data_IF_642263364042
#
_entry.id   IF_642263364042
#
_cell.length_a   1.000
_cell.length_b   1.000
_cell.length_c   1.000
_cell.angle_alpha   90.00
_cell.angle_beta   90.00
_cell.angle_gamma   90.00
#
_symmetry.space_group_name_H-M   'P 1'
#
loop_
_entity.id
_entity.type
_entity.pdbx_description
1 polymer ?
#
# COMPACT_ATOMS: atom_id res chain seq x y z
N UNK A 1 -0.25 3.27 -7.88
CA UNK A 1 0.72 3.62 -6.35
C UNK A 1 0.52 2.65 -5.94
N UNK A 2 1.59 1.81 -4.67
CA UNK A 2 1.24 1.12 -4.08
C UNK A 2 0.55 1.55 -2.65
N UNK A 3 -0.66 1.13 -2.21
CA UNK A 3 -1.79 1.96 -0.98
C UNK A 3 -1.34 1.32 -0.15
N UNK A 4 -1.21 2.39 0.88
CA UNK A 4 -0.64 1.88 2.40
C UNK A 4 -1.82 1.49 3.29
N UNK A 5 -3.46 2.11 2.86
CA UNK A 5 -4.24 2.05 4.11
C UNK A 5 -4.65 0.60 4.29
N UNK A 6 -4.96 -0.56 3.37
CA UNK A 6 -5.26 -1.66 3.78
C UNK A 6 -4.73 -2.26 4.63
N UNK A 7 -3.30 -1.56 4.86
CA UNK A 7 -2.64 -2.40 5.52
C UNK A 7 -2.61 -1.59 6.76
N UNK A 8 -2.48 -0.48 6.76
CA UNK A 8 -2.45 0.18 8.47
C UNK A 8 -3.79 -0.05 8.65
N UNK A 9 -5.20 -0.04 8.17
CA UNK A 9 -6.67 -0.20 8.37
C UNK A 9 -6.07 -2.09 9.27
N UNK A 10 -5.54 -3.08 8.75
CA UNK A 10 -5.43 -4.56 9.23
C UNK A 10 -4.61 -4.29 10.25
N UNK A 11 -3.41 -3.49 10.92
CA UNK A 11 -3.00 -3.67 11.80
C UNK A 11 -4.05 -2.81 13.12
N UNK A 12 -4.50 -1.66 12.90
CA UNK A 12 -5.36 -0.68 13.73
C UNK A 12 -6.30 -2.11 14.29
N UNK A 13 -6.93 -3.09 13.14
CA UNK A 13 -7.94 -4.10 13.75
C UNK A 13 -7.67 -5.33 14.48
N UNK A 14 -5.96 -5.39 14.81
CA UNK A 14 -5.20 -6.78 14.78
C UNK A 14 -5.33 -8.24 13.52
N UNK A 15 -5.80 -7.55 12.58
CA UNK A 15 -6.09 -8.86 11.13
C UNK A 15 -5.09 -9.06 10.79
N UNK A 16 -3.96 -9.88 11.61
CA UNK A 16 -2.47 -10.81 11.52
C UNK A 16 -2.89 -11.81 10.15
N UNK A 17 -3.73 -12.29 10.38
CA UNK A 17 -4.15 -13.43 9.06
C UNK A 17 -3.75 -12.72 7.65
N UNK A 18 -4.73 -11.67 7.21
CA UNK A 18 -4.40 -10.94 6.19
C UNK A 18 -3.22 -10.24 6.02
N UNK A 19 -2.57 -9.97 7.00
CA UNK A 19 -1.22 -9.62 6.83
C UNK A 19 -0.31 -10.33 6.16
N UNK A 20 -0.28 -11.49 6.97
CA UNK A 20 0.35 -12.78 6.82
C UNK A 20 0.12 -13.37 5.35
N UNK A 21 -1.55 -13.61 4.79
CA UNK A 21 -1.51 -13.47 3.43
C UNK A 21 -1.00 -12.13 2.33
N UNK A 22 -0.74 -11.16 2.88
CA UNK A 22 -0.20 -10.01 1.28
C UNK A 22 1.09 -10.02 1.64
N UNK A 23 1.31 -10.04 3.03
CA UNK A 23 2.95 -10.00 2.88
C UNK A 23 3.68 -11.12 3.24
N UNK A 24 3.32 -12.08 2.41
CA UNK A 24 3.78 -13.75 2.42
C UNK A 24 5.38 -13.60 2.05
N UNK A 25 5.88 -12.52 1.72
CA UNK A 25 7.32 -13.15 0.79
C UNK A 25 8.12 -12.47 1.96
N UNK A 26 8.44 -12.75 3.59
CA UNK A 26 9.50 -12.98 4.69
C UNK A 26 10.65 -13.71 3.99
N UNK A 27 11.73 -13.34 4.76
CA UNK A 27 12.68 -14.12 4.61
C UNK A 27 12.24 -15.54 4.95
N UNK A 28 12.58 -17.04 4.72
CA UNK A 28 12.69 -18.13 5.11
C UNK A 28 12.91 -18.11 6.02
N UNK A 29 12.46 -19.32 7.47
CA UNK A 29 12.62 -19.58 8.60
C UNK A 29 12.98 -18.51 9.48
N UNK A 30 12.31 -17.43 9.67
CA UNK A 30 12.23 -16.70 10.09
C UNK A 30 10.98 -15.75 10.19
N UNK A 31 9.79 -16.85 10.44
CA UNK A 31 8.52 -16.82 10.33
C UNK A 31 8.17 -16.03 12.18
N UNK A 32 9.15 -16.41 13.05
CA UNK A 32 8.77 -15.92 14.53
C UNK A 32 9.24 -14.68 14.39
N UNK A 33 10.06 -14.20 13.87
CA UNK A 33 10.31 -12.46 13.90
C UNK A 33 9.85 -11.87 13.28
N UNK A 34 8.51 -12.41 12.02
CA UNK A 34 8.07 -11.32 11.66
C UNK A 34 6.41 -12.14 11.60
N UNK A 35 6.17 -12.51 12.97
CA UNK A 35 4.79 -12.95 13.48
C UNK A 35 4.25 -11.67 14.30
N UNK A 36 3.89 -10.62 14.18
CA UNK A 36 2.82 -9.69 14.71
C UNK A 36 2.67 -8.73 13.90
N UNK A 37 1.57 -7.85 13.42
CA UNK A 37 0.84 -6.88 12.88
C UNK A 37 2.41 -5.84 12.32
N UNK A 38 2.84 -5.04 13.71
CA UNK A 38 3.70 -4.32 13.40
C UNK A 38 5.26 -5.05 12.26
N UNK A 39 5.39 -6.41 12.72
CA UNK A 39 6.73 -6.69 12.02
C UNK A 39 6.29 -7.13 10.18
N UNK A 40 5.42 -7.54 10.18
CA UNK A 40 5.02 -7.55 8.85
C UNK A 40 4.96 -5.84 7.84
N UNK A 41 4.47 -5.15 8.55
CA UNK A 41 4.10 -3.41 7.82
C UNK A 41 5.88 -3.44 7.87
N UNK A 42 6.37 -3.23 9.22
CA UNK A 42 7.97 -3.22 8.91
C UNK A 42 8.69 -3.42 7.57
N UNK A 43 8.76 -4.98 7.53
CA UNK A 43 8.79 -5.55 6.42
C UNK A 43 8.40 -4.93 5.17
N UNK A 44 7.29 -4.65 5.16
CA UNK A 44 6.40 -3.85 3.51
C UNK A 44 7.31 -2.58 3.79
N UNK A 45 7.71 -1.88 4.53
CA UNK A 45 8.37 -0.69 4.27
C UNK A 45 9.78 -0.75 4.16
N UNK A 46 10.49 -1.74 4.77
CA UNK A 46 11.71 -1.95 4.38
C UNK A 46 12.20 -3.75 3.62
N UNK A 47 11.53 -3.62 2.59
CA UNK A 47 11.63 -4.97 2.39
C UNK A 47 12.72 -5.42 1.43
N UNK A 48 13.58 -6.13 1.73
CA UNK A 48 15.06 -6.49 0.89
C UNK A 48 16.33 -5.36 1.49
N UNK A 49 15.68 -4.50 2.49
CA UNK A 49 16.95 -3.52 2.86
C UNK A 49 16.78 -2.91 2.19
N UNK A 50 15.49 -2.05 1.42
CA UNK A 50 15.36 -0.99 0.45
C UNK A 50 13.67 -0.33 1.58
N UNK A 51 13.76 0.63 1.37
CA UNK A 51 13.02 1.26 1.77
C UNK A 51 11.86 1.67 0.40
N UNK A 52 10.46 1.47 0.62
CA UNK A 52 9.36 0.93 0.24
C UNK A 52 8.77 2.22 0.08
N UNK A 53 8.63 3.28 -1.22
CA UNK A 53 7.62 4.38 -0.90
C UNK A 53 5.97 3.68 -0.97
N UNK A 54 5.33 3.94 -0.13
CA UNK A 54 3.97 3.39 -0.15
C UNK A 54 2.94 4.91 0.15
N UNK A 55 2.06 4.94 -0.05
CA UNK A 55 1.20 6.45 -0.20
C UNK A 55 -0.33 6.04 0.02
N UNK A 56 -0.77 6.87 1.22
CA UNK A 56 -2.27 7.20 0.71
C UNK A 56 -2.93 7.77 -0.50
N UNK A 57 -4.02 8.23 0.04
CA UNK A 57 -5.14 8.98 -1.64
C UNK A 57 -4.32 10.62 -1.58
N UNK A 58 -4.20 10.39 -0.49
CA UNK A 58 -4.14 12.26 -0.10
C UNK A 58 -2.40 12.41 -0.42
N UNK A 59 -1.56 12.32 -0.24
CA UNK A 59 -0.31 12.21 -0.38
C UNK A 59 0.12 11.98 -1.51
N UNK A 60 0.01 10.64 -2.31
CA UNK A 60 0.09 11.27 -3.97
C UNK A 60 -0.67 12.15 -4.69
N UNK A 61 -1.91 12.71 -4.53
CA UNK A 61 -2.15 13.58 -5.04
C UNK A 61 -1.46 15.16 -4.40
N UNK A 62 -1.25 14.97 -3.80
CA UNK A 62 -0.57 16.30 -3.11
C UNK A 62 1.02 16.69 -3.88
N UNK A 63 1.58 15.21 -3.87
CA UNK A 63 3.19 14.92 -4.69
C UNK A 63 2.78 15.28 -6.30
N UNK A 64 1.97 15.05 -6.73
CA UNK A 64 1.26 15.36 -8.11
C UNK A 64 1.05 16.64 -8.54
N UNK A 65 0.29 17.15 -8.06
CA UNK A 65 -0.14 18.67 -8.02
C UNK A 65 1.03 19.47 -7.51
N UNK A 66 2.36 18.85 -6.74
CA UNK A 66 3.63 19.68 -6.51
C UNK A 66 4.49 19.71 -7.78
N UNK A 67 4.62 18.77 -8.70
CA UNK A 67 5.03 18.34 -9.33
C UNK A 67 4.33 18.80 -10.49
N UNK A 68 3.66 20.16 -10.81
CA UNK A 68 2.90 20.81 -11.64
C UNK A 68 2.46 20.78 -12.55
N UNK A 69 0.96 19.44 -11.94
CA UNK A 69 -0.14 19.17 -12.04
C UNK A 69 -1.15 20.02 -11.92
N UNK A 70 -2.24 20.59 -12.75
CA UNK A 70 -3.52 21.53 -12.48
C UNK A 70 -4.51 20.62 -12.16
N UNK A 71 -4.97 19.69 -12.69
CA UNK A 71 -6.30 18.69 -12.33
C UNK A 71 -5.53 17.23 -12.04
N UNK A 72 -5.89 17.21 -10.80
CA UNK A 72 -5.31 15.39 -10.29
C UNK A 72 -6.34 15.21 -9.20
N UNK A 73 -6.70 14.13 -9.98
CA UNK A 73 -8.18 13.38 -9.57
C UNK A 73 -7.88 12.22 -9.11
N UNK A 74 -8.30 11.08 -8.38
CA UNK A 74 -8.51 10.07 -8.11
C UNK A 74 -9.23 9.41 -8.81
N UNK A 75 -8.98 7.85 -9.71
CA UNK A 75 -10.09 7.49 -10.43
C UNK A 75 -10.79 6.66 -9.66
N UNK A 76 -12.05 6.63 -9.61
CA UNK A 76 -12.41 5.44 -8.93
C UNK A 76 -12.46 3.82 -9.43
N UNK A 77 -12.64 2.79 -8.80
CA UNK A 77 -12.62 1.46 -8.72
C UNK A 77 -13.51 1.49 -10.02
N UNK A 78 -12.85 0.13 -10.89
CA UNK A 78 -13.15 0.00 -12.11
C UNK A 78 -13.00 -1.58 -12.41
N UNK A 79 -13.86 -2.25 -11.73
CA UNK A 79 -14.43 -3.94 -11.85
C UNK A 79 -14.01 -4.61 -13.15
N UNK A 80 -13.99 -3.84 -14.23
CA UNK A 80 -13.29 -4.46 -15.92
C UNK A 80 -11.62 -4.18 -15.56
N UNK A 81 -11.25 -2.94 -14.79
CA UNK A 81 -9.99 -3.04 -14.80
C UNK A 81 -9.01 -3.46 -14.03
N UNK A 82 -9.55 -3.20 -12.62
CA UNK A 82 -9.05 -3.28 -11.52
C UNK A 82 -9.37 -4.66 -11.07
N UNK A 83 -8.49 -5.46 -10.28
CA UNK A 83 -8.37 -6.72 -9.86
C UNK A 83 -8.78 -6.97 -8.88
N UNK A 84 -8.87 -6.13 -7.74
CA UNK A 84 -9.58 -5.62 -6.18
C UNK A 84 -9.85 -4.25 -6.01
N UNK A 85 -10.89 -4.16 -5.26
CA UNK A 85 -11.40 -2.76 -4.56
C UNK A 85 -10.27 -2.39 -3.13
N UNK A 86 -10.00 -3.39 -2.35
CA UNK A 86 -9.42 -3.26 -1.25
C UNK A 86 -8.21 -3.20 -1.78
N UNK A 87 -7.46 -3.84 -3.00
CA UNK A 87 -6.25 -4.47 -2.79
C UNK A 87 -5.02 -3.13 -4.15
N UNK A 88 -6.49 -2.46 -4.73
CA UNK A 88 -6.37 -1.65 -5.84
C UNK A 88 -4.96 -0.92 -5.70
N UNK A 89 -3.86 -0.67 -6.60
CA UNK A 89 -3.21 0.67 -6.60
C UNK A 89 -3.90 1.53 -6.43
N UNK A 90 -3.19 2.94 -5.76
CA UNK A 90 -4.18 3.89 -5.81
C UNK A 90 -3.80 4.87 -7.30
N UNK A 91 -5.09 4.98 -8.29
CA UNK A 91 -4.66 5.37 -9.89
C UNK A 91 -5.00 6.58 -9.54
N UNK A 92 -4.23 7.59 -10.04
CA UNK A 92 -4.39 9.02 -10.19
C UNK A 92 -4.70 9.58 -11.64
N UNK A 93 -5.23 9.93 -12.14
CA UNK A 93 -5.56 11.29 -13.40
C UNK A 93 -5.05 12.62 -13.30
N UNK A 94 -4.30 12.59 -14.26
CA UNK A 94 -3.79 13.84 -13.78
C UNK A 94 -3.67 14.54 -15.20
N UNK A 95 -3.76 15.82 -15.41
CA UNK A 95 -3.95 16.75 -16.62
C UNK A 95 -2.78 18.00 -16.46
N UNK A 96 -2.27 18.35 -17.40
CA UNK A 96 -0.86 19.66 -17.10
C UNK A 96 -1.93 20.65 -17.66
#
# INVERSE_FOLDING_TARGET
>A
MPHIDPYIQAYLNRDLDFLKEKIYDIPEGKEDLYNTCFDRIAWLLCREGEHKSVFDKDSIIAKVRFAGFDKVTPREYDPEKDPDQRFSSIYIVAIK
#
